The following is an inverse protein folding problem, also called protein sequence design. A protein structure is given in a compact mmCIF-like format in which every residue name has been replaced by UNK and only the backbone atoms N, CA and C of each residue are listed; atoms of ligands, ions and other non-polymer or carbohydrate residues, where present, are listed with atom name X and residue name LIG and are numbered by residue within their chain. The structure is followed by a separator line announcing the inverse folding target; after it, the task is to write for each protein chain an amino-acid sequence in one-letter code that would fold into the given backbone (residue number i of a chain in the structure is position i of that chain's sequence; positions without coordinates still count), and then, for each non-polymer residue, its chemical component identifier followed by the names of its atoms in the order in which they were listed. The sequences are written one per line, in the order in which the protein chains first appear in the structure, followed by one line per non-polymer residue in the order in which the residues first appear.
data_IF_798068487890
#
_entry.id   IF_798068487890
#
_cell.length_a   1.000
_cell.length_b   1.000
_cell.length_c   1.000
_cell.angle_alpha   90.00
_cell.angle_beta   90.00
_cell.angle_gamma   90.00
#
_symmetry.space_group_name_H-M   'P 1'
#
loop_
_entity.id
_entity.type
_entity.pdbx_description
1 polymer ?
#
# COMPACT_ATOMS: atom_id res chain seq x y z
N UNK A 1 13.74 -13.60 -12.10
CA UNK A 1 12.59 -13.13 -11.34
C UNK A 1 12.08 -12.40 -11.98
N UNK A 2 11.14 -12.39 -13.49
CA UNK A 2 10.07 -11.16 -13.77
C UNK A 2 9.34 -10.17 -12.56
N UNK A 3 9.78 -9.45 -12.48
CA UNK A 3 8.95 -8.13 -11.14
C UNK A 3 7.97 -8.03 -11.97
N UNK A 4 7.26 -7.47 -11.46
CA UNK A 4 5.73 -6.65 -11.56
C UNK A 4 6.07 -5.16 -12.00
N UNK A 5 5.76 -4.85 -12.76
CA UNK A 5 5.77 -3.27 -13.85
C UNK A 5 4.41 -2.44 -13.15
N UNK A 6 4.81 -1.99 -11.53
CA UNK A 6 3.68 -1.10 -11.37
C UNK A 6 4.19 0.13 -11.04
N UNK A 7 3.06 0.99 -11.73
CA UNK A 7 3.60 2.55 -12.00
C UNK A 7 2.89 3.11 -10.66
N UNK A 8 3.55 4.75 -10.17
CA UNK A 8 3.46 5.67 -9.08
C UNK A 8 1.56 5.32 -9.08
N UNK A 9 1.43 5.93 -10.21
CA UNK A 9 -0.45 6.21 -9.64
C UNK A 9 -1.52 4.96 -8.95
N UNK A 10 -0.66 3.75 -9.02
CA UNK A 10 -1.09 1.96 -9.11
C UNK A 10 -0.47 2.10 -7.64
N UNK A 11 0.17 2.78 -6.94
CA UNK A 11 0.46 2.42 -5.23
C UNK A 11 -0.38 3.46 -4.65
N UNK A 12 -0.72 4.11 -4.97
CA UNK A 12 -1.81 4.77 -4.32
C UNK A 12 -3.17 4.03 -4.22
N UNK A 13 -3.72 3.20 -5.33
CA UNK A 13 -4.67 2.92 -5.15
C UNK A 13 -4.60 1.39 -4.42
N UNK A 14 -3.24 0.54 -4.57
CA UNK A 14 -2.82 -0.54 -3.74
C UNK A 14 -3.13 -0.23 -2.11
N UNK A 15 -2.07 1.00 -1.77
CA UNK A 15 -2.60 1.26 -0.60
C UNK A 15 -4.07 1.56 -0.21
N UNK A 16 -4.89 2.41 -0.69
CA UNK A 16 -6.48 2.80 -0.17
C UNK A 16 -7.29 1.29 -0.43
N UNK A 17 -6.92 0.04 -1.02
CA UNK A 17 -7.26 -1.12 -1.53
C UNK A 17 -6.86 -1.99 0.15
N UNK A 18 -5.97 -1.65 0.29
CA UNK A 18 -5.22 -2.34 1.39
C UNK A 18 -6.08 -1.85 2.42
N UNK A 19 -6.08 -0.17 2.74
CA UNK A 19 -6.20 0.23 3.55
C UNK A 19 -8.27 -0.33 3.94
N UNK A 20 -9.30 -0.13 3.12
CA UNK A 20 -9.97 -0.70 3.23
C UNK A 20 -10.60 -1.93 3.73
N UNK A 21 -9.53 -3.12 2.79
CA UNK A 21 -9.80 -4.09 3.12
C UNK A 21 -8.89 -4.62 4.83
N UNK A 22 -8.46 -3.80 4.98
CA UNK A 22 -8.16 -3.61 7.20
C UNK A 22 -9.26 -3.32 7.53
N UNK A 23 -10.05 -1.90 7.32
CA UNK A 23 -10.66 -1.65 8.12
C UNK A 23 -11.98 -2.44 7.94
N UNK A 24 -12.75 -3.29 6.71
CA UNK A 24 -13.70 -4.07 6.93
C UNK A 24 -13.20 -5.54 7.69
N UNK A 25 -12.01 -5.88 7.47
CA UNK A 25 -11.53 -6.93 8.70
C UNK A 25 -12.05 -6.66 9.81
N UNK A 26 -11.58 -5.50 10.04
CA UNK A 26 -11.78 -5.09 11.78
C UNK A 26 -13.13 -4.72 11.90
N UNK A 27 -13.46 -4.21 10.98
CA UNK A 27 -15.24 -4.35 11.50
C UNK A 27 -16.06 -5.72 11.34
N UNK A 28 -15.61 -6.44 10.78
CA UNK A 28 -16.51 -7.62 10.82
C UNK A 28 -15.50 -8.75 11.86
N UNK A 29 -15.29 -8.35 12.70
CA UNK A 29 -14.38 -8.98 13.59
C UNK A 29 -13.63 -10.90 13.19
N UNK A 30 -13.29 -10.40 11.95
CA UNK A 30 -12.48 -11.80 11.50
C UNK A 30 -11.15 -11.70 12.17
N UNK A 31 -10.54 -13.01 11.94
CA UNK A 31 -9.27 -13.47 13.13
C UNK A 31 -8.43 -12.47 13.04
N UNK A 32 -7.88 -12.84 14.25
CA UNK A 32 -6.36 -11.97 14.36
C UNK A 32 -5.53 -11.62 12.98
N UNK A 33 -4.87 -12.85 12.91
CA UNK A 33 -4.25 -13.39 12.02
C UNK A 33 -4.53 -12.43 10.27
N UNK A 34 -5.65 -12.79 10.29
CA UNK A 34 -6.28 -11.97 8.88
C UNK A 34 -6.14 -10.50 8.84
N UNK A 35 -6.80 -9.97 10.08
CA UNK A 35 -6.55 -8.54 10.34
C UNK A 35 -5.05 -7.70 10.22
N UNK A 36 -4.45 -8.79 11.27
CA UNK A 36 -2.52 -8.69 10.60
C UNK A 36 -1.81 -8.44 9.46
N UNK A 37 -2.34 -9.44 8.60
CA UNK A 37 -1.64 -9.81 7.37
C UNK A 37 -2.69 -8.47 6.36
N UNK A 38 -3.83 -7.81 6.92
CA UNK A 38 -4.13 -6.73 5.87
C UNK A 38 -3.41 -5.27 5.98
N UNK A 39 -2.53 -5.14 7.61
CA UNK A 39 -2.39 -4.48 8.03
C UNK A 39 -0.97 -4.25 7.54
N UNK A 40 -0.03 -5.57 7.42
CA UNK A 40 1.24 -5.54 7.17
C UNK A 40 1.12 -5.49 5.55
N UNK A 41 0.36 -5.41 4.79
CA UNK A 41 0.23 -5.22 3.61
C UNK A 41 -0.31 -4.07 3.09
N UNK A 42 -0.88 -3.16 3.57
CA UNK A 42 -1.22 -1.83 4.52
C UNK A 42 -0.43 -0.70 4.28
N UNK A 43 0.73 -1.34 5.47
CA UNK A 43 2.31 -0.54 5.81
C UNK A 43 3.19 -0.72 4.58
N UNK A 44 3.41 -2.00 4.16
CA UNK A 44 4.38 -1.73 2.78
C UNK A 44 3.32 -1.09 1.21
N UNK A 45 2.38 -1.02 1.25
CA UNK A 45 1.93 -0.56 0.18
C UNK A 45 2.06 0.98 0.30
N UNK A 46 1.84 1.51 1.76
CA UNK A 46 1.88 3.10 2.23
C UNK A 46 3.24 3.47 2.36
N UNK A 47 4.35 2.71 2.17
CA UNK A 47 5.43 2.66 2.44
C UNK A 47 6.04 2.84 0.65
N UNK A 48 5.77 2.18 0.13
CA UNK A 48 6.02 2.42 -1.37
C UNK A 48 5.67 3.34 -2.30
N UNK A 49 4.66 3.57 -2.03
CA UNK A 49 4.08 4.71 -2.32
C UNK A 49 4.74 5.99 -1.86
N UNK A 50 4.65 6.24 -0.63
CA UNK A 50 5.47 7.19 -0.07
C UNK A 50 7.50 7.59 -0.55
N UNK A 51 8.07 6.41 -0.92
CA UNK A 51 9.13 6.32 -1.19
C UNK A 51 8.79 6.65 -2.84
N UNK A 52 7.66 5.91 -4.02
CA UNK A 52 7.52 6.48 -5.04
C UNK A 52 7.30 8.04 -5.15
N UNK A 53 6.68 8.10 -4.07
CA UNK A 53 6.27 10.03 -4.03
C UNK A 53 7.47 10.93 -4.14
N UNK A 54 8.63 9.70 -3.41
CA UNK A 54 10.10 11.19 -3.04
C UNK A 54 11.06 10.89 -4.84
N UNK A 55 10.73 9.95 -4.89
CA UNK A 55 11.71 9.13 -6.03
C UNK A 55 11.19 10.12 -7.56
N UNK A 56 9.88 10.09 -7.72
CA UNK A 56 9.31 10.40 -8.99
C UNK A 56 8.76 11.83 -8.47
N UNK A 57 9.10 12.84 -7.83
CA UNK A 57 8.17 14.31 -7.70
C UNK A 57 9.99 14.82 -7.20
N UNK A 58 10.51 14.22 -6.68
CA UNK A 58 11.64 15.23 -6.85
C UNK A 58 12.14 15.80 -7.78
N UNK A 59 11.68 16.29 -8.81
CA UNK A 59 12.00 17.07 -10.38
C UNK A 59 12.22 18.19 -10.12
N UNK A 60 12.23 18.35 -8.96
CA UNK A 60 12.26 20.15 -9.03
C UNK A 60 13.68 20.88 -8.31
N UNK A 61 14.10 19.46 -8.04
CA UNK A 61 15.99 20.11 -7.62
C UNK A 61 16.74 19.74 -8.64
N UNK A 62 16.61 20.32 -10.01
CA UNK A 62 17.49 20.63 -11.20
C UNK A 62 17.60 22.02 -11.33
#
# INVERSE_FOLDING_TARGET
MKGAHIGFPMLEKIYAVNLRKTLKAEKDEESKEVVLGYRECTILAFLLYLIGGTIFTNKSMQ
#
